data_IF_087988466675
#
_entry.id   IF_087988466675
#
_cell.length_a   1.000
_cell.length_b   1.000
_cell.length_c   1.000
_cell.angle_alpha   90.00
_cell.angle_beta   90.00
_cell.angle_gamma   90.00
#
_symmetry.space_group_name_H-M   'P 1'
#
loop_
_entity.id
_entity.type
_entity.pdbx_description
1 polymer ?
#
# COMPACT_ATOMS: atom_id res chain seq x y z
N UNK A 1 27.69 -11.81 12.67
CA UNK A 1 26.83 -11.38 13.52
C UNK A 1 25.92 -10.70 13.11
N UNK A 2 24.39 -11.28 13.26
CA UNK A 2 23.87 -10.65 12.23
C UNK A 2 23.05 -9.41 13.01
N UNK A 3 23.54 -8.14 12.72
CA UNK A 3 23.08 -7.05 13.07
C UNK A 3 21.38 -6.66 13.26
N UNK A 4 20.68 -6.48 14.20
CA UNK A 4 19.47 -6.29 15.16
C UNK A 4 19.01 -4.61 13.95
N UNK A 5 17.97 -4.85 12.82
CA UNK A 5 17.52 -3.87 12.56
C UNK A 5 17.05 -3.10 13.29
N UNK A 6 16.43 -3.61 14.12
CA UNK A 6 15.14 -2.94 15.38
C UNK A 6 16.36 -2.98 16.77
N UNK A 7 16.36 -1.69 17.16
CA UNK A 7 17.01 -1.90 18.40
C UNK A 7 15.50 -1.46 19.14
N UNK A 8 16.28 -2.79 20.10
CA UNK A 8 14.59 -3.27 21.22
C UNK A 8 15.09 -1.96 22.59
N UNK A 9 13.70 -1.48 22.64
CA UNK A 9 13.42 -0.09 23.01
C UNK A 9 12.98 -0.48 24.20
N UNK A 10 11.94 -1.07 24.69
CA UNK A 10 11.07 -1.72 25.28
C UNK A 10 10.72 -2.82 25.90
N UNK A 11 10.61 -3.46 26.63
CA UNK A 11 9.90 -4.62 27.08
C UNK A 11 8.88 -4.61 28.31
N UNK A 12 7.93 -3.92 28.02
CA UNK A 12 6.62 -3.90 29.07
C UNK A 12 5.98 -5.21 29.43
N UNK A 13 5.72 -5.85 30.70
CA UNK A 13 4.69 -7.10 30.84
C UNK A 13 3.12 -6.30 30.66
N UNK A 14 2.57 -6.95 30.32
CA UNK A 14 1.12 -6.86 30.20
C UNK A 14 0.60 -7.15 31.74
N UNK A 15 0.31 -6.59 32.40
CA UNK A 15 -0.13 -6.57 33.90
C UNK A 15 -1.36 -7.56 33.65
N UNK A 16 -2.27 -7.98 32.67
CA UNK A 16 -3.43 -7.94 32.47
C UNK A 16 -3.49 -9.85 32.63
N UNK A 17 -4.77 -10.46 32.48
CA UNK A 17 -4.94 -11.72 33.10
C UNK A 17 -4.29 -12.67 32.48
N UNK A 18 -3.44 -13.15 33.19
CA UNK A 18 -2.02 -14.30 33.02
C UNK A 18 -0.85 -13.64 32.90
N UNK A 19 -0.10 -12.54 33.02
CA UNK A 19 0.98 -11.90 32.75
C UNK A 19 1.99 -12.80 32.20
N UNK A 20 1.46 -13.79 31.04
CA UNK A 20 2.46 -14.44 29.92
C UNK A 20 3.04 -12.94 28.58
N UNK A 21 2.26 -12.21 28.29
CA UNK A 21 2.27 -11.51 27.64
C UNK A 21 3.12 -10.02 27.85
N UNK A 22 4.25 -10.20 26.85
CA UNK A 22 5.20 -8.96 26.81
C UNK A 22 4.98 -8.21 25.47
N UNK A 23 4.79 -6.69 25.88
CA UNK A 23 4.59 -5.82 24.91
C UNK A 23 5.70 -4.99 24.91
N UNK A 24 6.58 -5.53 23.81
CA UNK A 24 7.97 -5.42 22.70
C UNK A 24 7.42 -4.05 22.46
N UNK A 25 8.37 -2.70 22.57
CA UNK A 25 8.90 -1.72 22.07
C UNK A 25 9.87 -1.68 21.29
N UNK A 26 10.15 -1.52 19.68
CA UNK A 26 11.31 -1.55 19.12
C UNK A 26 11.03 -0.27 18.28
N UNK A 27 12.20 0.06 18.07
CA UNK A 27 12.29 1.67 16.98
C UNK A 27 13.31 0.82 15.93
N UNK A 28 13.18 0.85 14.85
CA UNK A 28 14.18 1.28 13.46
C UNK A 28 15.32 1.78 13.65
N UNK A 29 16.27 1.15 13.63
CA UNK A 29 17.39 1.87 13.78
C UNK A 29 17.37 2.91 12.63
N UNK A 30 18.02 4.12 12.52
CA UNK A 30 17.78 5.04 11.35
C UNK A 30 18.44 4.84 10.05
N UNK A 31 18.22 5.54 9.28
CA UNK A 31 18.98 5.48 7.37
C UNK A 31 20.67 5.73 8.14
N UNK A 32 21.30 6.52 8.75
CA UNK A 32 22.52 6.26 9.16
C UNK A 32 23.39 5.25 10.10
N UNK A 33 22.53 4.39 10.69
CA UNK A 33 22.52 3.33 10.71
C UNK A 33 23.08 1.92 10.07
N UNK A 34 24.15 1.24 10.28
CA UNK A 34 24.79 0.11 10.02
C UNK A 34 23.83 -1.30 8.99
N UNK A 35 22.61 -1.06 10.12
CA UNK A 35 22.06 -2.23 10.40
C UNK A 35 21.16 -2.32 9.36
N UNK A 36 20.42 -1.07 8.78
CA UNK A 36 19.73 -0.94 8.18
C UNK A 36 20.46 -1.15 6.33
N UNK A 37 21.91 -0.61 6.59
CA UNK A 37 22.74 -1.26 4.84
C UNK A 37 23.01 -2.77 5.15
N UNK A 38 22.69 -3.58 6.35
CA UNK A 38 22.80 -4.66 5.97
C UNK A 38 21.88 -5.37 5.70
N UNK A 39 20.63 -4.69 6.36
CA UNK A 39 19.32 -5.37 5.45
C UNK A 39 18.96 -5.12 3.83
N UNK A 40 19.59 -3.84 3.57
CA UNK A 40 19.49 -3.39 2.11
C UNK A 40 20.28 -4.33 1.45
N UNK A 41 21.47 -4.91 2.08
CA UNK A 41 22.63 -5.36 1.29
C UNK A 41 22.28 -6.99 1.34
N UNK A 42 21.98 -7.79 1.94
CA UNK A 42 20.79 -8.84 2.05
C UNK A 42 19.99 -9.21 1.39
N UNK A 43 19.32 -7.78 0.97
CA UNK A 43 17.88 -7.69 0.17
C UNK A 43 18.63 -7.74 -1.20
N UNK A 44 19.37 -6.78 -1.40
CA UNK A 44 20.12 -6.94 -2.86
C UNK A 44 20.78 -8.28 -2.92
N UNK A 45 21.63 -9.01 -1.98
CA UNK A 45 22.39 -10.56 -2.23
C UNK A 45 20.95 -11.72 -2.66
N UNK A 46 19.72 -11.77 -2.24
CA UNK A 46 18.97 -12.43 -2.28
C UNK A 46 17.55 -12.33 -3.27
N UNK A 47 17.32 -11.22 -3.32
CA UNK A 47 16.59 -11.10 -4.97
C UNK A 47 17.22 -10.72 -6.22
N UNK A 48 18.05 -10.15 -6.24
CA UNK A 48 18.96 -10.29 -7.74
C UNK A 48 18.67 -9.17 -8.48
N UNK A 49 17.70 -8.12 -8.06
CA UNK A 49 17.96 -7.12 -9.14
C UNK A 49 17.34 -5.97 -7.91
N UNK A 50 17.89 -4.91 -7.86
CA UNK A 50 18.17 -3.69 -6.68
C UNK A 50 17.24 -3.01 -7.16
N UNK A 51 16.36 -3.26 -7.45
CA UNK A 51 14.64 -2.61 -7.98
C UNK A 51 13.50 -3.09 -7.06
N UNK A 52 13.64 -4.52 -7.33
CA UNK A 52 12.75 -5.13 -6.26
C UNK A 52 12.55 -4.92 -4.91
N UNK A 53 13.86 -4.86 -4.37
CA UNK A 53 14.38 -4.45 -2.97
C UNK A 53 13.82 -2.97 -2.66
N UNK A 54 14.26 -1.92 -3.40
CA UNK A 54 13.61 -0.57 -2.68
C UNK A 54 12.09 -0.30 -2.98
N UNK A 55 11.48 -0.72 -3.49
CA UNK A 55 10.21 -0.80 -3.60
C UNK A 55 9.67 -1.67 -2.07
N UNK A 56 10.20 -3.28 -1.66
CA UNK A 56 9.93 -4.20 -0.65
C UNK A 56 9.94 -3.11 0.05
N UNK A 57 11.31 -2.39 0.51
CA UNK A 57 11.70 -1.82 1.75
C UNK A 57 10.84 -0.65 1.76
N UNK A 58 10.54 0.03 0.62
CA UNK A 58 9.03 1.21 1.32
C UNK A 58 7.93 1.10 1.22
N UNK A 59 7.33 -0.43 1.23
CA UNK A 59 6.39 -1.23 1.62
C UNK A 59 6.40 -1.45 3.71
N UNK A 60 7.96 -2.07 3.73
CA UNK A 60 7.92 -2.24 5.01
C UNK A 60 7.48 -0.71 5.82
N UNK A 61 8.62 -0.09 5.43
CA UNK A 61 8.40 1.12 5.74
C UNK A 61 6.94 1.87 6.08
N UNK A 62 6.37 1.88 5.08
CA UNK A 62 4.79 2.20 4.93
C UNK A 62 4.37 1.49 5.91
N UNK A 63 4.29 0.22 6.28
CA UNK A 63 3.72 -0.52 7.50
C UNK A 63 4.36 0.14 8.70
N UNK A 64 5.44 0.29 8.75
CA UNK A 64 5.94 1.03 10.34
C UNK A 64 5.54 2.38 10.31
N UNK A 65 4.81 3.25 9.49
CA UNK A 65 4.23 4.39 9.50
C UNK A 65 5.30 5.55 9.34
N UNK A 66 6.27 5.03 8.76
CA UNK A 66 7.63 5.85 8.18
C UNK A 66 7.30 6.51 6.65
N UNK A 67 6.63 7.17 6.77
CA UNK A 67 5.95 7.93 5.69
C UNK A 67 7.25 8.54 4.90
N UNK A 68 7.80 9.36 5.78
CA UNK A 68 8.83 10.60 5.26
C UNK A 68 10.18 9.81 4.53
N UNK A 69 10.57 8.86 5.11
CA UNK A 69 11.20 7.70 4.89
C UNK A 69 11.00 7.20 2.80
N UNK A 70 10.15 6.69 3.55
CA UNK A 70 9.19 5.30 2.02
C UNK A 70 9.60 6.34 1.37
N UNK A 71 8.43 7.37 1.29
CA UNK A 71 8.76 8.08 -0.03
C UNK A 71 9.66 8.74 -0.75
N UNK A 72 11.00 9.36 0.45
CA UNK A 72 12.52 9.37 -0.02
C UNK A 72 13.15 7.95 -1.02
N UNK A 73 13.08 6.87 0.03
CA UNK A 73 13.04 5.81 -0.94
C UNK A 73 12.37 5.37 -2.42
N UNK A 74 11.07 5.99 -2.52
CA UNK A 74 10.67 5.84 -3.42
C UNK A 74 10.80 6.95 -4.91
N UNK A 75 10.68 8.05 -4.46
CA UNK A 75 11.35 8.72 -5.17
C UNK A 75 12.82 8.67 -5.92
N UNK A 76 13.62 8.36 -4.86
CA UNK A 76 15.22 8.05 -5.06
C UNK A 76 15.22 6.67 -5.93
N UNK A 77 14.35 5.59 -6.05
CA UNK A 77 13.72 4.57 -6.81
C UNK A 77 13.24 5.22 -8.10
N UNK A 78 12.71 6.06 -8.47
CA UNK A 78 12.32 6.10 -9.78
C UNK A 78 13.33 7.18 -10.28
N UNK A 79 14.19 7.67 -9.61
CA UNK A 79 15.12 8.38 -10.28
C UNK A 79 16.23 7.55 -11.07
N UNK A 80 16.34 6.36 -10.36
CA UNK A 80 17.50 5.16 -11.14
C UNK A 80 17.04 4.33 -11.46
N UNK A 81 15.36 3.81 -11.81
CA UNK A 81 14.68 2.72 -12.95
C UNK A 81 14.99 3.56 -14.60
N UNK A 82 16.47 2.83 -14.79
CA UNK A 82 16.20 3.16 -15.93
C UNK A 82 16.11 2.13 -16.73
N UNK A 83 14.63 2.33 -16.98
CA UNK A 83 13.85 1.41 -18.80
C UNK A 83 13.05 0.31 -18.47
N UNK A 84 12.39 0.23 -16.86
CA UNK A 84 11.23 -0.64 -16.68
C UNK A 84 9.71 -0.30 -16.07
N UNK A 85 9.37 0.17 -17.37
CA UNK A 85 7.81 0.72 -16.99
C UNK A 85 7.28 0.10 -16.10
N UNK A 86 7.21 -1.71 -15.84
CA UNK A 86 6.34 -2.01 -15.42
C UNK A 86 6.49 -2.04 -13.82
N UNK A 87 7.47 -1.67 -13.43
CA UNK A 87 7.92 -0.98 -11.97
C UNK A 87 7.87 0.31 -11.58
N UNK A 88 7.72 0.80 -12.34
CA UNK A 88 6.95 2.47 -12.56
C UNK A 88 5.63 2.23 -11.79
N UNK A 89 4.58 1.29 -12.24
CA UNK A 89 3.25 1.23 -11.94
C UNK A 89 3.35 0.61 -10.13
N UNK A 90 4.10 -0.05 -10.21
CA UNK A 90 4.22 -0.55 -8.34
C UNK A 90 4.80 1.11 -7.54
N UNK A 91 5.83 1.68 -7.94
CA UNK A 91 5.89 2.64 -7.40
C UNK A 91 5.00 3.82 -7.27
N UNK A 92 4.37 4.48 -8.28
CA UNK A 92 3.22 5.25 -8.52
C UNK A 92 2.17 4.55 -7.22
N UNK A 93 1.86 3.16 -7.18
CA UNK A 93 0.86 3.05 -6.34
C UNK A 93 1.85 3.10 -4.62
N UNK A 94 2.69 2.78 -4.45
CA UNK A 94 3.23 2.79 -3.14
C UNK A 94 3.30 4.85 -2.81
N UNK A 95 3.73 5.17 -3.27
CA UNK A 95 3.63 7.05 -3.12
C UNK A 95 2.30 7.16 -3.23
N UNK A 96 1.19 6.63 -3.65
CA UNK A 96 -0.19 6.18 -3.81
C UNK A 96 -0.89 5.95 -2.30
N UNK A 97 -0.43 5.06 -1.60
CA UNK A 97 -0.60 4.65 -0.27
C UNK A 97 -0.20 6.07 0.70
N UNK A 98 1.72 5.98 0.65
CA UNK A 98 2.40 6.95 1.14
C UNK A 98 0.76 7.77 1.54
N UNK A 99 1.09 8.75 -0.08
CA UNK A 99 0.01 10.55 0.24
C UNK A 99 -1.31 9.69 0.84
N UNK A 100 -2.17 8.69 0.94
CA UNK A 100 -3.12 8.43 1.29
C UNK A 100 -3.08 8.45 2.52
N UNK A 101 -1.89 7.69 3.37
CA UNK A 101 -1.64 7.30 5.09
C UNK A 101 -0.98 9.06 5.48
N UNK A 102 -0.67 9.78 4.55
CA UNK A 102 -0.74 10.81 5.57
C UNK A 102 -1.25 12.08 4.96
N UNK A 103 -2.80 11.73 4.10
CA UNK A 103 -3.97 12.36 4.31
C UNK A 103 -4.25 13.13 3.25
N UNK A 104 -3.00 13.15 2.18
CA UNK A 104 -2.48 13.88 0.87
C UNK A 104 -3.74 13.58 -0.01
N UNK A 105 -4.95 13.50 -0.24
CA UNK A 105 -5.64 12.54 -0.71
C UNK A 105 -5.73 12.65 -2.33
N UNK A 106 -5.86 14.43 -2.59
CA UNK A 106 -5.68 14.25 -4.13
C UNK A 106 -4.35 14.03 -4.87
N UNK A 107 -3.12 14.26 -4.03
CA UNK A 107 -1.69 13.94 -4.51
C UNK A 107 -2.08 12.46 -4.75
N UNK A 108 -2.26 11.49 -3.89
CA UNK A 108 -3.03 10.03 -3.43
C UNK A 108 -3.74 9.46 -4.88
N UNK A 109 -4.40 10.86 -5.37
CA UNK A 109 -5.74 10.35 -7.08
C UNK A 109 -4.49 10.64 -7.88
N UNK A 110 -3.72 11.44 -7.75
CA UNK A 110 -3.09 11.63 -9.00
C UNK A 110 -1.96 10.26 -9.30
N UNK A 111 -1.30 9.85 -7.85
CA UNK A 111 -0.32 9.29 -8.22
C UNK A 111 -1.16 7.27 -8.79
N UNK A 112 -1.86 7.63 -8.33
CA UNK A 112 -2.64 6.03 -8.74
C UNK A 112 -3.35 6.51 -10.44
N UNK A 113 -3.96 7.63 -10.79
CA UNK A 113 -4.00 7.89 -12.19
C UNK A 113 -2.84 7.56 -12.96
N UNK A 114 -1.59 8.17 -12.81
CA UNK A 114 -0.48 7.34 -13.28
C UNK A 114 -0.12 6.35 -13.55
N UNK A 115 -0.71 5.42 -12.14
CA UNK A 115 0.10 3.79 -12.21
C UNK A 115 -1.25 3.44 -12.75
N UNK A 116 -2.26 3.78 -12.91
CA UNK A 116 -3.08 3.22 -13.72
C UNK A 116 -3.06 3.71 -15.56
N UNK A 117 -2.53 4.59 -15.86
CA UNK A 117 -2.31 5.20 -17.64
C UNK A 117 -0.87 4.34 -18.00
N UNK A 118 -0.01 4.10 -16.57
CA UNK A 118 0.84 3.34 -17.03
C UNK A 118 0.58 1.93 -17.08
N UNK A 119 -0.47 1.05 -16.31
CA UNK A 119 -0.58 -0.33 -16.36
C UNK A 119 -1.73 -0.53 -17.56
N UNK A 120 -2.43 0.48 -18.37
CA UNK A 120 -3.43 0.56 -19.42
C UNK A 120 -2.53 0.45 -20.60
N UNK A 121 -1.35 0.99 -20.19
CA UNK A 121 -0.54 1.33 -21.79
C UNK A 121 0.49 -0.60 -22.13
N UNK A 122 0.75 -0.63 -20.50
CA UNK A 122 1.76 -1.84 -20.42
C UNK A 122 1.17 -3.39 -20.65
N UNK A 123 -0.76 -3.59 -20.29
CA UNK A 123 -0.78 -4.50 -20.23
C UNK A 123 -2.65 -4.61 -20.49
N UNK A 124 -2.99 -5.89 -20.43
CA UNK A 124 -4.62 -5.95 -21.22
C UNK A 124 -5.32 -5.48 -20.08
N UNK A 125 -6.18 -4.59 -20.47
CA UNK A 125 -7.49 -4.32 -19.90
C UNK A 125 -7.88 -4.43 -18.58
N UNK A 126 -8.16 -6.20 -18.23
CA UNK A 126 -8.63 -6.95 -17.90
C UNK A 126 -7.50 -7.81 -16.64
N UNK A 127 -6.15 -6.94 -16.68
CA UNK A 127 -5.12 -7.18 -16.05
C UNK A 127 -5.63 -7.20 -14.22
N UNK A 128 -5.35 -7.72 -13.20
CA UNK A 128 -5.33 -7.47 -11.99
C UNK A 128 -5.25 -6.23 -11.30
N UNK A 129 -3.72 -5.77 -11.91
CA UNK A 129 -2.84 -4.73 -11.15
C UNK A 129 -4.51 -3.54 -11.70
N UNK A 130 -5.02 -3.39 -12.79
CA UNK A 130 -5.56 -2.26 -13.30
C UNK A 130 -6.79 -2.35 -11.81
N UNK A 131 -7.40 -3.33 -11.74
CA UNK A 131 -8.69 -3.63 -10.76
C UNK A 131 -7.88 -3.62 -9.12
N UNK A 132 -6.50 -3.75 -8.82
CA UNK A 132 -6.16 -3.36 -7.27
C UNK A 132 -6.24 -1.66 -7.39
N UNK A 133 -5.66 -0.79 -9.00
CA UNK A 133 -5.38 0.35 -8.83
C UNK A 133 -6.87 1.47 -8.70
N UNK A 134 -7.87 0.45 -9.09
CA UNK A 134 -9.45 1.15 -8.73
C UNK A 134 -10.06 1.06 -7.46
N UNK A 135 -9.57 -0.48 -6.91
CA UNK A 135 -9.70 -0.41 -5.65
C UNK A 135 -8.87 0.62 -4.67
N UNK A 136 -7.55 1.13 -4.91
CA UNK A 136 -7.26 1.84 -4.14
C UNK A 136 -7.86 3.20 -4.47
N UNK A 137 -7.74 3.97 -5.89
CA UNK A 137 -8.77 5.24 -5.68
C UNK A 137 -10.14 5.25 -5.11
N UNK A 138 -10.70 3.85 -4.84
CA UNK A 138 -12.27 3.86 -4.49
C UNK A 138 -11.71 4.44 -2.94
N UNK A 139 -11.13 3.78 -2.03
CA UNK A 139 -10.27 3.74 -0.78
C UNK A 139 -10.19 5.23 -0.49
N UNK A 140 -9.53 5.83 -1.94
CA UNK A 140 -9.25 7.58 -1.45
C UNK A 140 -10.09 8.26 -1.49
N UNK A 141 -11.12 7.82 -2.32
CA UNK A 141 -12.38 8.64 -2.19
C UNK A 141 -13.50 8.54 -1.04
N UNK A 142 -13.13 6.96 -0.76
CA UNK A 142 -14.01 6.87 0.52
C UNK A 142 -13.32 7.92 1.36
N UNK A 143 -12.02 7.27 1.66
CA UNK A 143 -11.30 8.73 2.72
C UNK A 143 -11.61 9.99 2.78
N UNK A 144 -12.09 10.86 1.59
CA UNK A 144 -12.54 11.77 1.25
C UNK A 144 -14.28 12.17 1.57
N UNK A 145 -14.73 11.30 2.14
CA UNK A 145 -16.54 11.04 2.43
C UNK A 145 -16.72 11.36 0.59
N UNK A 146 -16.63 10.91 -0.49
CA UNK A 146 -16.82 11.22 -2.05
C UNK A 146 -17.64 9.74 -2.06
N UNK A 147 -17.95 8.94 -1.33
CA UNK A 147 -18.89 7.97 -1.68
C UNK A 147 -19.28 7.44 -2.95
N UNK A 148 -19.80 8.58 -4.14
CA UNK A 148 -20.59 8.02 -4.91
C UNK A 148 -19.01 7.52 -5.99
N UNK A 149 -17.98 8.89 -6.15
CA UNK A 149 -16.85 8.28 -6.84
C UNK A 149 -16.35 6.39 -6.19
N UNK A 150 -16.32 6.56 -4.79
CA UNK A 150 -15.81 5.69 -4.22
C UNK A 150 -16.45 4.21 -5.06
N UNK A 151 -17.54 4.35 -4.67
CA UNK A 151 -18.39 3.31 -5.40
C UNK A 151 -18.46 2.80 -6.17
N UNK A 152 -18.46 3.70 -7.21
CA UNK A 152 -18.09 3.81 -8.94
C UNK A 152 -16.66 3.16 -9.25
N UNK A 153 -15.46 3.31 -8.64
CA UNK A 153 -14.30 2.94 -8.47
C UNK A 153 -14.23 1.74 -8.28
N UNK A 154 -14.82 1.64 -6.80
CA UNK A 154 -14.83 -0.58 -6.35
C UNK A 154 -15.50 -1.50 -7.41
N UNK A 155 -16.61 -0.63 -7.73
CA UNK A 155 -17.35 -1.45 -9.09
C UNK A 155 -16.48 -1.61 -10.68
N UNK A 156 -15.74 -0.95 -10.90
CA UNK A 156 -14.83 -1.04 -12.14
C UNK A 156 -14.02 -2.01 -11.36
N UNK A 157 -13.42 -1.96 -10.35
CA UNK A 157 -12.06 -3.26 -10.19
C UNK A 157 -12.83 -4.64 -10.16
N UNK A 158 -14.10 -4.52 -9.73
CA UNK A 158 -15.01 -6.07 -9.55
C UNK A 158 -15.43 -6.17 -11.35
N UNK A 159 -16.08 -5.25 -11.87
CA UNK A 159 -16.02 -6.00 -13.36
C UNK A 159 -14.64 -6.48 -13.91
N UNK A 160 -13.52 -5.48 -14.10
CA UNK A 160 -12.53 -6.28 -14.44
C UNK A 160 -11.91 -7.64 -14.13
N UNK A 161 -11.71 -7.92 -12.82
CA UNK A 161 -11.99 -9.30 -12.11
C UNK A 161 -13.02 -10.36 -12.57
N UNK A 162 -13.93 -10.22 -13.20
CA UNK A 162 -14.82 -10.60 -13.66
C UNK A 162 -14.64 -11.26 -15.28
N UNK A 163 -14.08 -10.04 -15.91
CA UNK A 163 -13.60 -10.09 -17.03
C UNK A 163 -12.49 -11.27 -17.41
N UNK A 164 -11.26 -11.26 -16.28
CA UNK A 164 -10.50 -11.68 -16.56
C UNK A 164 -10.27 -13.53 -16.13
N UNK A 165 -11.56 -13.43 -15.47
CA UNK A 165 -11.84 -15.07 -15.28
C UNK A 165 -11.06 -15.67 -14.33
N UNK A 166 -10.39 -15.07 -14.16
CA UNK A 166 -9.53 -15.21 -13.07
C UNK A 166 -9.07 -16.34 -12.07
N UNK A 167 -10.74 -16.87 -11.18
CA UNK A 167 -11.26 -16.98 -9.73
C UNK A 167 -10.38 -16.45 -8.86
N UNK A 168 -9.96 -15.16 -9.11
CA UNK A 168 -9.37 -14.73 -7.48
C UNK A 168 -10.55 -14.64 -6.34
N UNK A 169 -11.25 -15.38 -5.98
CA UNK A 169 -12.56 -15.20 -5.23
C UNK A 169 -11.81 -14.42 -3.96
N UNK A 170 -10.63 -14.33 -3.52
CA UNK A 170 -10.25 -13.62 -2.69
C UNK A 170 -9.73 -11.58 -2.65
N UNK A 171 -9.72 -11.17 -4.03
CA UNK A 171 -9.68 -9.73 -3.99
C UNK A 171 -10.53 -9.57 -4.17
N UNK A 172 -11.80 -10.37 -4.85
CA UNK A 172 -12.92 -10.04 -4.85
C UNK A 172 -14.06 -9.92 -4.00
N UNK A 173 -13.73 -10.76 -2.75
CA UNK A 173 -14.19 -10.77 -1.79
C UNK A 173 -14.09 -9.40 -1.23
N UNK A 174 -12.70 -8.90 -0.53
CA UNK A 174 -12.50 -7.88 -0.48
C UNK A 174 -12.56 -6.36 -1.09
N UNK A 175 -12.73 -6.45 -2.21
CA UNK A 175 -13.70 -5.95 -3.48
C UNK A 175 -15.07 -5.43 -3.03
N UNK A 176 -15.75 -6.61 -2.41
CA UNK A 176 -17.12 -6.59 -2.27
C UNK A 176 -17.15 -6.32 -0.47
N UNK A 177 -16.36 -6.30 0.13
CA UNK A 177 -16.53 -5.71 1.44
C UNK A 177 -16.77 -4.53 1.37
N UNK A 178 -15.42 -4.06 0.55
CA UNK A 178 -15.73 -2.64 0.27
C UNK A 178 -17.04 -1.76 -0.37
N UNK A 179 -17.67 -2.53 -1.12
CA UNK A 179 -18.62 -1.72 -1.30
C UNK A 179 -19.61 -1.93 -0.60
N UNK A 180 -19.50 -3.40 0.39
CA UNK A 180 -21.05 -3.53 1.41
C UNK A 180 -20.70 -1.99 2.78
N UNK A 181 -19.68 -1.99 2.89
CA UNK A 181 -19.40 -1.04 3.79
C UNK A 181 -19.67 0.50 3.03
N UNK A 182 -19.81 1.19 2.02
CA UNK A 182 -19.96 1.90 0.98
C UNK A 182 -21.50 2.07 1.23
N UNK A 183 -22.37 0.93 1.10
CA UNK A 183 -23.78 1.10 0.86
C UNK A 183 -24.18 0.84 2.37
N UNK A 184 -23.42 0.51 3.43
CA UNK A 184 -24.18 0.22 4.73
C UNK A 184 -24.05 2.10 5.41
N UNK A 185 -22.80 2.49 4.95
CA UNK A 185 -22.73 4.06 5.15
C UNK A 185 -23.84 4.47 4.83
N UNK A 186 -24.02 5.14 3.17
CA UNK A 186 -25.54 5.34 2.63
C UNK A 186 -26.33 5.48 3.33
N UNK A 187 -27.04 3.78 3.67
CA UNK A 187 -28.38 3.60 4.16
C UNK A 187 -28.29 4.57 5.71
N UNK A 188 -27.43 4.28 6.34
CA UNK A 188 -27.55 5.13 7.79
C UNK A 188 -27.68 6.12 7.65
N UNK A 189 -26.65 7.30 7.07
CA UNK A 189 -27.20 8.28 6.46
C UNK A 189 -28.61 8.89 6.04
N UNK A 190 -28.73 8.20 5.01
CA UNK A 190 -30.28 8.34 4.21
C UNK A 190 -31.35 8.17 5.20
N UNK A 191 -31.15 7.20 7.10
CA UNK A 191 -32.15 7.13 7.78
C UNK A 191 -31.91 7.73 8.90
N UNK A 192 -30.49 8.74 8.93
CA UNK A 192 -30.36 9.98 9.73
C UNK A 192 -30.88 11.17 9.69
N UNK A 193 -31.16 11.67 8.16
CA UNK A 193 -31.55 12.88 7.47
C UNK A 193 -33.13 12.37 7.53
N UNK A 194 -33.57 11.95 7.70
CA UNK A 194 -35.39 12.02 8.05
C UNK A 194 -36.20 11.84 9.40
#
# INVERSE_FOLDING_TARGET
MLGSIFQLNEVERNHGEDGKLAIIRMSLCGNTNDDFNKLYDYMKEQNGAEEINLLSLGHVLCSMGQFNLAEQYCHRFLKELSLVDSLRVDVYCELGIIAKSTEQYDKSLELYHKALECSMQSRPSDHVAIANIYNSIGEVHWAKDEQNQALESFKQAIAILEQAHLGMHHAMALFQDNIGRAYEYQKKYSEAVV
#
